data_IF_260640897953
#
_entry.id   IF_260640897953
#
_cell.length_a   1.000
_cell.length_b   1.000
_cell.length_c   1.000
_cell.angle_alpha   90.00
_cell.angle_beta   90.00
_cell.angle_gamma   90.00
#
_symmetry.space_group_name_H-M   'P 1'
#
loop_
_entity.id
_entity.type
_entity.pdbx_description
1 polymer ?
#
# COMPACT_ATOMS: atom_id res chain seq x y z
N UNK A 1 19.77 -30.45 -47.13
CA UNK A 1 20.90 -29.61 -46.35
C UNK A 1 20.28 -28.42 -46.12
N UNK A 2 19.88 -27.68 -47.08
CA UNK A 2 19.34 -26.27 -46.45
C UNK A 2 17.90 -26.24 -45.68
N UNK A 3 16.74 -26.95 -45.89
CA UNK A 3 16.08 -26.96 -44.88
C UNK A 3 16.68 -27.15 -43.11
N UNK A 4 17.58 -27.82 -42.59
CA UNK A 4 17.97 -28.62 -41.41
C UNK A 4 18.17 -26.81 -40.57
N UNK A 5 18.82 -26.25 -41.62
CA UNK A 5 19.69 -24.87 -41.15
C UNK A 5 18.63 -23.69 -40.64
N UNK A 6 17.61 -23.33 -41.05
CA UNK A 6 16.11 -22.72 -40.76
C UNK A 6 15.92 -23.09 -39.71
N UNK A 7 15.60 -24.59 -39.64
CA UNK A 7 14.93 -24.88 -38.42
C UNK A 7 15.68 -25.23 -36.86
N UNK A 8 17.03 -24.86 -37.11
CA UNK A 8 18.48 -24.76 -36.05
C UNK A 8 18.45 -23.48 -35.93
N UNK A 9 17.73 -22.13 -36.87
CA UNK A 9 18.20 -20.91 -36.69
C UNK A 9 16.92 -20.39 -35.97
N UNK A 10 16.04 -20.90 -36.21
CA UNK A 10 14.65 -20.63 -35.48
C UNK A 10 14.51 -21.13 -34.29
N UNK A 11 14.66 -22.04 -33.76
CA UNK A 11 14.80 -22.63 -32.36
C UNK A 11 15.97 -21.86 -31.30
N UNK A 12 16.77 -21.43 -32.21
CA UNK A 12 17.94 -20.22 -31.15
C UNK A 12 17.34 -19.47 -30.55
N UNK A 13 16.42 -18.47 -31.78
CA UNK A 13 16.13 -17.13 -32.04
C UNK A 13 14.64 -17.58 -30.34
N UNK A 14 13.62 -18.67 -30.48
CA UNK A 14 12.62 -18.81 -30.03
C UNK A 14 13.79 -18.90 -27.94
N UNK A 15 14.35 -19.43 -28.42
CA UNK A 15 15.55 -19.75 -26.56
C UNK A 15 15.95 -18.16 -26.53
N UNK A 16 16.78 -17.61 -26.90
CA UNK A 16 16.77 -16.37 -26.66
C UNK A 16 15.94 -14.95 -26.08
N UNK A 17 14.94 -15.48 -26.90
CA UNK A 17 13.48 -14.41 -26.93
C UNK A 17 13.09 -14.98 -25.11
N UNK A 18 13.16 -16.47 -24.87
CA UNK A 18 12.59 -16.74 -23.45
C UNK A 18 13.82 -16.50 -22.41
N UNK A 19 15.04 -16.46 -22.51
CA UNK A 19 15.78 -16.22 -21.51
C UNK A 19 15.69 -14.42 -21.39
N UNK A 20 15.67 -14.20 -22.56
CA UNK A 20 15.11 -12.23 -21.96
C UNK A 20 14.09 -11.98 -21.39
N UNK A 21 13.06 -12.65 -21.90
CA UNK A 21 11.78 -12.42 -20.50
C UNK A 21 12.04 -12.98 -19.18
N UNK A 22 12.67 -14.04 -18.79
CA UNK A 22 13.19 -14.20 -17.14
C UNK A 22 13.82 -13.52 -16.55
N UNK A 23 14.79 -12.68 -17.29
CA UNK A 23 15.88 -11.56 -16.97
C UNK A 23 15.03 -10.27 -16.64
N UNK A 24 13.71 -10.08 -16.57
CA UNK A 24 12.97 -9.43 -16.00
C UNK A 24 13.02 -8.46 -14.24
N UNK A 25 13.93 -8.31 -14.07
CA UNK A 25 14.33 -7.17 -13.19
C UNK A 25 13.96 -7.96 -11.86
N UNK A 26 14.91 -8.79 -11.10
CA UNK A 26 14.54 -8.67 -9.50
C UNK A 26 15.16 -7.65 -9.29
N UNK A 27 14.47 -6.19 -8.59
CA UNK A 27 15.08 -4.92 -7.77
C UNK A 27 16.15 -5.26 -7.34
N UNK A 28 17.49 -4.31 -7.27
CA UNK A 28 18.33 -4.52 -6.32
C UNK A 28 18.56 -4.80 -5.48
N UNK A 29 19.12 -5.81 -4.47
CA UNK A 29 19.40 -6.26 -3.05
C UNK A 29 19.51 -5.43 -2.33
N UNK A 30 20.10 -4.16 -2.66
CA UNK A 30 19.84 -2.97 -1.97
C UNK A 30 18.69 -2.42 -1.13
N UNK A 31 17.73 -1.94 -2.33
CA UNK A 31 16.38 -1.57 -1.90
C UNK A 31 15.68 -2.27 -1.28
N UNK A 32 16.21 -4.50 -1.39
CA UNK A 32 15.02 -4.82 -0.36
C UNK A 32 15.50 -4.66 1.07
N UNK A 33 17.18 -4.42 1.36
CA UNK A 33 17.10 -4.78 2.67
C UNK A 33 16.86 -3.27 2.95
N UNK A 34 16.28 -2.64 3.12
CA UNK A 34 16.13 -1.22 3.48
C UNK A 34 14.70 -1.34 3.73
N UNK A 35 13.56 -2.04 3.16
CA UNK A 35 12.62 -1.93 3.00
C UNK A 35 12.12 -3.34 4.07
N UNK A 36 13.18 -4.60 4.14
CA UNK A 36 12.91 -5.54 4.91
C UNK A 36 13.36 -4.63 6.60
N UNK A 37 13.76 -3.99 6.55
CA UNK A 37 14.12 -2.82 7.80
C UNK A 37 13.46 -2.07 8.69
N UNK A 38 12.62 -1.57 7.34
CA UNK A 38 11.15 -0.42 7.93
C UNK A 38 9.79 -1.22 8.05
N UNK A 39 9.71 -2.97 7.84
CA UNK A 39 8.80 -3.20 7.78
C UNK A 39 8.75 -4.26 8.85
N UNK A 40 10.31 -4.15 9.59
CA UNK A 40 10.55 -4.99 11.14
C UNK A 40 9.74 -4.37 11.79
N UNK A 41 9.44 -3.25 12.00
CA UNK A 41 8.98 -2.30 12.97
C UNK A 41 7.70 -2.74 13.48
N UNK A 42 6.69 -3.41 12.19
CA UNK A 42 5.32 -4.25 12.50
C UNK A 42 5.61 -5.12 13.04
N UNK A 43 6.69 -6.14 13.28
CA UNK A 43 6.70 -7.07 14.18
C UNK A 43 7.28 -6.99 15.83
N UNK A 44 7.46 -5.17 15.99
CA UNK A 44 8.16 -5.13 17.31
C UNK A 44 6.56 -4.45 18.01
N UNK A 45 5.45 -4.89 17.33
CA UNK A 45 3.98 -4.30 18.13
C UNK A 45 3.82 -5.03 18.90
N UNK A 46 3.70 -4.78 20.17
CA UNK A 46 3.51 -6.38 21.61
C UNK A 46 2.49 -7.11 21.50
N UNK A 47 2.39 -8.53 21.46
CA UNK A 47 1.65 -9.39 21.14
C UNK A 47 0.37 -8.91 21.76
N UNK A 48 0.17 -8.58 22.46
CA UNK A 48 -1.40 -7.98 23.01
C UNK A 48 -2.15 -6.91 22.12
N UNK A 49 -1.38 -5.82 21.55
CA UNK A 49 -1.71 -4.88 20.44
C UNK A 49 -1.64 -5.36 19.41
N UNK A 50 -1.43 -6.27 18.83
CA UNK A 50 -1.57 -7.62 17.53
C UNK A 50 -2.38 -8.00 17.43
N UNK A 51 -2.64 -8.69 19.00
CA UNK A 51 -3.85 -9.52 19.13
C UNK A 51 -5.55 -9.10 18.67
N UNK A 52 -4.93 -7.45 18.71
CA UNK A 52 -6.56 -6.75 18.52
C UNK A 52 -7.12 -6.85 17.18
N UNK A 53 -8.55 -7.27 16.65
CA UNK A 53 -9.12 -7.14 16.01
C UNK A 53 -9.51 -5.86 15.24
N UNK A 54 -9.68 -5.14 14.25
CA UNK A 54 -10.38 -4.15 13.62
C UNK A 54 -11.77 -4.42 13.86
N UNK A 55 -12.27 -3.42 14.82
CA UNK A 55 -13.95 -3.40 15.22
C UNK A 55 -14.83 -2.92 13.54
N UNK A 56 -13.95 -2.59 12.79
CA UNK A 56 -14.83 -1.78 11.62
C UNK A 56 -14.34 -2.77 10.28
N UNK A 57 -14.08 -3.99 10.43
CA UNK A 57 -13.52 -4.83 9.73
C UNK A 57 -14.73 -5.39 8.55
N UNK A 58 -15.97 -5.52 8.79
CA UNK A 58 -17.29 -5.51 8.46
C UNK A 58 -17.87 -3.77 8.22
N UNK A 59 -17.19 -2.97 8.38
CA UNK A 59 -18.10 -1.97 7.94
C UNK A 59 -17.91 -1.49 6.59
N UNK A 60 -18.79 -1.44 5.08
CA UNK A 60 -18.23 -0.97 4.01
C UNK A 60 -17.93 0.68 4.03
N UNK A 61 -18.59 1.24 4.70
CA UNK A 61 -18.19 2.87 4.77
C UNK A 61 -16.59 3.25 5.36
N UNK A 62 -15.98 1.66 6.13
CA UNK A 62 -14.66 2.24 6.91
C UNK A 62 -13.67 2.59 6.00
N UNK A 63 -13.13 1.67 4.79
CA UNK A 63 -12.83 2.20 3.88
C UNK A 63 -12.55 3.44 3.26
N UNK A 64 -13.78 3.20 2.35
CA UNK A 64 -13.57 4.79 1.98
C UNK A 64 -13.73 6.14 3.25
N UNK A 65 -13.62 6.16 4.40
CA UNK A 65 -13.74 7.25 5.33
C UNK A 65 -11.77 7.06 5.55
N UNK A 66 -11.44 5.57 5.47
CA UNK A 66 -9.92 5.47 6.10
C UNK A 66 -9.26 6.21 4.39
N UNK A 67 -9.53 5.89 3.45
CA UNK A 67 -9.25 6.72 2.27
C UNK A 67 -8.86 8.28 2.72
N UNK A 68 -10.11 8.36 2.64
CA UNK A 68 -10.09 10.11 2.86
C UNK A 68 -8.89 10.74 3.63
N UNK A 69 -8.97 10.01 5.03
CA UNK A 69 -8.02 10.10 6.31
C UNK A 69 -6.64 9.99 5.81
N UNK A 70 -6.55 9.12 4.71
CA UNK A 70 -5.10 8.69 4.16
C UNK A 70 -4.28 9.81 3.25
N UNK A 71 -5.66 10.26 2.19
CA UNK A 71 -5.41 11.11 1.69
C UNK A 71 -4.82 12.97 2.13
N UNK A 72 -5.37 13.07 3.33
CA UNK A 72 -5.14 14.00 4.23
C UNK A 72 -4.11 13.97 4.85
N UNK A 73 -3.72 12.76 5.18
CA UNK A 73 -2.70 12.79 6.33
C UNK A 73 -1.42 11.68 5.81
N UNK A 74 -1.13 11.01 4.84
CA UNK A 74 -0.41 9.96 4.84
C UNK A 74 0.25 10.18 3.25
N UNK A 75 -0.71 11.01 2.13
CA UNK A 75 0.06 10.56 1.16
C UNK A 75 1.86 11.45 0.80
N UNK A 76 1.80 12.31 1.15
CA UNK A 76 2.82 13.00 1.45
C UNK A 76 4.01 12.20 1.50
N UNK A 77 4.23 11.29 2.76
CA UNK A 77 5.35 10.15 2.43
C UNK A 77 4.61 8.95 1.59
N UNK A 78 3.51 8.33 2.06
CA UNK A 78 3.40 7.49 1.15
C UNK A 78 2.91 6.85 -0.38
N UNK A 79 2.97 8.14 -0.84
CA UNK A 79 2.00 8.27 -2.07
C UNK A 79 0.65 8.76 -2.02
N UNK A 80 0.08 8.50 -3.27
CA UNK A 80 -1.21 8.94 -3.55
C UNK A 80 -1.99 7.27 -3.66
N UNK A 81 -1.33 6.07 -4.04
CA UNK A 81 -1.91 5.02 -4.18
C UNK A 81 -0.82 4.30 -3.33
N UNK A 82 -0.48 4.77 -2.05
CA UNK A 82 0.06 3.91 -0.93
C UNK A 82 1.49 3.38 -1.38
N UNK A 83 1.61 3.48 -2.74
CA UNK A 83 3.04 2.87 -3.57
C UNK A 83 4.32 3.31 -2.84
N UNK A 84 4.67 3.99 -2.01
CA UNK A 84 5.85 5.14 -1.46
C UNK A 84 6.86 5.66 -1.92
N UNK A 85 7.87 6.24 -1.62
CA UNK A 85 8.73 7.07 -1.86
C UNK A 85 9.56 7.17 -1.39
N UNK A 86 10.58 8.20 -1.31
CA UNK A 86 11.94 8.75 -0.58
C UNK A 86 11.24 8.94 0.72
N UNK A 87 9.93 9.75 1.08
CA UNK A 87 9.53 9.70 2.33
C UNK A 87 9.39 8.64 3.37
N UNK A 88 8.47 7.69 2.92
CA UNK A 88 7.71 6.78 3.32
C UNK A 88 7.89 5.47 2.75
N UNK A 89 7.80 4.29 3.10
CA UNK A 89 7.71 2.63 2.47
C UNK A 89 6.29 2.63 1.74
N UNK A 90 6.33 1.78 0.88
CA UNK A 90 4.91 1.29 0.25
C UNK A 90 4.60 0.53 1.25
N UNK A 91 2.63 0.66 0.99
CA UNK A 91 2.41 0.09 1.98
C UNK A 91 1.50 -1.56 1.53
N UNK A 92 1.49 -1.50 0.27
CA UNK A 92 1.20 -2.27 -0.55
C UNK A 92 1.89 -3.61 -0.40
N UNK A 93 2.92 -3.64 -0.17
CA UNK A 93 3.75 -4.92 0.40
C UNK A 93 3.43 -5.64 0.73
N UNK A 94 3.81 -6.72 0.93
CA UNK A 94 3.07 -8.40 1.33
C UNK A 94 3.31 -8.25 2.49
N UNK A 95 4.74 -7.67 3.55
CA UNK A 95 4.43 -7.55 4.70
C UNK A 95 3.94 -6.83 5.82
N UNK A 96 2.92 -5.09 5.13
CA UNK A 96 2.08 -4.71 5.31
C UNK A 96 0.36 -5.62 4.98
N UNK A 97 0.57 -6.18 4.20
CA UNK A 97 -0.41 -6.87 3.99
C UNK A 97 -0.93 -7.93 4.78
N UNK A 98 0.07 -8.82 4.76
CA UNK A 98 -0.18 -10.15 6.17
C UNK A 98 0.28 -10.07 7.15
N UNK A 99 0.58 -8.61 7.52
CA UNK A 99 0.50 -8.04 9.50
C UNK A 99 -0.97 -7.87 9.70
N UNK A 100 -0.88 -8.67 10.77
CA UNK A 100 -2.40 -8.11 12.22
C UNK A 100 -2.96 -6.85 11.60
N UNK A 101 -3.75 -6.92 11.94
CA UNK A 101 -4.21 -5.13 12.00
C UNK A 101 -4.29 -4.68 13.14
N UNK A 102 -4.34 -4.86 14.28
CA UNK A 102 -3.83 -4.43 15.58
C UNK A 102 -2.22 -4.33 15.48
N UNK A 103 -1.00 -4.87 14.92
CA UNK A 103 0.28 -4.28 14.24
C UNK A 103 -0.09 -3.30 13.98
N UNK A 104 -0.55 -2.82 12.16
CA UNK A 104 -0.64 -1.32 11.69
C UNK A 104 -1.11 -0.77 12.62
N UNK A 105 -2.54 -0.88 13.51
CA UNK A 105 -2.95 -0.11 13.94
C UNK A 105 -1.93 0.72 15.41
N UNK A 106 -1.04 -0.29 15.73
CA UNK A 106 0.15 -0.06 16.89
C UNK A 106 0.96 0.97 16.14
N UNK A 107 1.46 1.12 14.97
CA UNK A 107 2.36 1.46 14.15
C UNK A 107 1.43 2.78 14.36
N UNK A 108 0.00 3.00 13.95
CA UNK A 108 -0.44 4.45 13.47
C UNK A 108 -0.84 4.81 15.14
N UNK A 109 -0.56 4.11 16.06
CA UNK A 109 -0.72 4.92 16.85
C UNK A 109 0.87 5.55 18.03
N UNK A 110 1.66 4.77 17.73
CA UNK A 110 2.79 5.19 18.36
C UNK A 110 3.34 5.72 17.55
N UNK A 111 3.49 5.77 15.93
CA UNK A 111 4.79 6.18 14.78
C UNK A 111 5.46 5.64 14.97
N UNK A 112 6.53 5.96 13.58
CA UNK A 112 7.97 5.13 13.65
C UNK A 112 9.05 6.86 13.74
N UNK A 113 9.18 7.25 14.78
CA UNK A 113 9.07 8.75 15.07
C UNK A 113 10.67 8.59 14.31
N UNK A 114 11.67 8.03 14.98
CA UNK A 114 13.00 7.96 14.26
C UNK A 114 13.49 7.66 12.72
N UNK A 115 12.12 6.98 12.26
CA UNK A 115 12.19 7.32 10.71
C UNK A 115 11.78 8.11 10.28
N UNK A 116 10.72 9.05 10.59
CA UNK A 116 9.87 10.44 10.87
C UNK A 116 8.35 10.43 10.27
N UNK A 117 8.17 8.73 10.47
CA UNK A 117 6.87 8.25 10.80
C UNK A 117 6.29 9.49 12.06
N UNK A 118 4.72 9.97 11.84
CA UNK A 118 4.88 10.82 13.28
C UNK A 118 3.94 9.70 13.73
N UNK A 119 3.44 9.85 15.83
CA UNK A 119 2.34 9.71 15.99
C UNK A 119 1.01 9.99 15.54
N UNK A 120 0.11 9.39 15.67
CA UNK A 120 -1.23 9.57 14.91
C UNK A 120 -2.28 9.51 16.17
N UNK A 121 -2.13 9.12 17.58
CA UNK A 121 -2.99 8.82 18.49
C UNK A 121 -3.67 9.84 18.83
N UNK A 122 -3.52 11.11 18.10
CA UNK A 122 -4.33 12.39 17.98
C UNK A 122 -5.51 11.76 17.39
N UNK A 123 -5.41 11.36 16.28
CA UNK A 123 -6.79 10.96 15.54
C UNK A 123 -7.52 9.63 16.49
N UNK A 124 -9.13 10.45 16.47
CA UNK A 124 -9.82 9.20 17.35
C UNK A 124 -9.87 7.34 16.96
N UNK A 125 -9.66 6.63 17.75
CA UNK A 125 -9.46 5.29 17.73
C UNK A 125 -10.25 4.98 16.40
N UNK A 126 -11.12 5.12 16.12
CA UNK A 126 -12.42 4.57 14.67
C UNK A 126 -11.35 5.20 13.70
N UNK A 127 -11.10 6.20 13.96
CA UNK A 127 -10.52 6.81 12.29
C UNK A 127 -9.23 6.21 11.87
N UNK A 128 -8.29 5.69 13.40
CA UNK A 128 -7.25 4.56 13.54
C UNK A 128 -7.73 3.52 12.58
N UNK A 129 -8.79 3.19 12.96
CA UNK A 129 -9.16 1.95 12.53
C UNK A 129 -9.88 1.98 11.28
N UNK A 130 -10.41 2.80 10.71
CA UNK A 130 -10.82 3.37 9.43
C UNK A 130 -9.24 3.32 8.62
N UNK A 131 -8.63 3.79 8.98
CA UNK A 131 -7.13 3.83 8.36
C UNK A 131 -6.53 2.60 7.88
N UNK A 132 -6.49 1.89 8.81
CA UNK A 132 -6.27 0.18 9.06
C UNK A 132 -7.21 -0.60 7.86
N UNK A 133 -8.27 -0.42 7.88
CA UNK A 133 -9.30 -0.89 6.70
C UNK A 133 -8.84 -0.31 5.54
N UNK A 134 -8.37 0.59 5.10
CA UNK A 134 -8.09 1.42 3.89
C UNK A 134 -6.42 0.31 4.14
N UNK A 135 -5.79 0.59 4.65
CA UNK A 135 -4.78 0.28 4.47
C UNK A 135 -4.51 -1.60 3.96
N UNK A 136 -5.25 -2.06 4.68
CA UNK A 136 -5.86 -3.77 4.41
C UNK A 136 -6.46 -3.68 3.04
N UNK A 137 -7.43 -3.12 2.46
CA UNK A 137 -7.96 -2.96 1.21
C UNK A 137 -6.78 -2.58 -0.20
N UNK A 138 -5.77 -2.44 -0.11
CA UNK A 138 -5.13 -2.12 -0.62
C UNK A 138 -4.24 -3.38 -1.24
N UNK A 139 -4.35 -4.65 -0.55
CA UNK A 139 -3.80 -6.07 -1.23
C UNK A 139 -5.07 -6.61 -1.81
N UNK A 140 -5.83 -6.33 -1.74
CA UNK A 140 -7.05 -6.93 -2.42
C UNK A 140 -7.24 -6.80 -3.79
N UNK A 141 -7.00 -5.26 -3.83
CA UNK A 141 -6.75 -4.36 -5.14
C UNK A 141 -5.60 -4.95 -6.28
N UNK A 142 -4.33 -5.57 -5.65
CA UNK A 142 -3.21 -5.88 -6.08
C UNK A 142 -3.60 -7.11 -6.76
N UNK A 143 -4.10 -7.91 -6.06
CA UNK A 143 -4.75 -9.43 -6.28
C UNK A 143 -5.52 -9.58 -7.08
N UNK A 144 -6.86 -8.61 -7.58
CA UNK A 144 -7.69 -8.75 -8.90
C UNK A 144 -7.68 -7.51 -9.26
N UNK A 145 -6.98 -7.72 -10.61
CA UNK A 145 -7.14 -7.10 -11.96
C UNK A 145 -8.26 -6.07 -12.12
N UNK A 146 -9.65 -6.98 -11.91
CA UNK A 146 -10.69 -6.15 -11.43
C UNK A 146 -11.57 -5.59 -10.99
N UNK A 147 -10.65 -5.43 -9.52
CA UNK A 147 -10.74 -4.75 -8.50
C UNK A 147 -10.71 -3.15 -9.07
N UNK A 148 -12.02 -2.38 -9.73
CA UNK A 148 -11.63 -1.02 -9.32
C UNK A 148 -11.64 -0.38 -8.24
N UNK A 149 -10.26 0.51 -8.21
CA UNK A 149 -9.64 0.74 -6.88
C UNK A 149 -10.82 1.91 -6.62
N UNK A 150 -11.30 2.69 -5.32
CA UNK A 150 -12.59 2.58 -5.10
C UNK A 150 -12.17 4.06 -5.29
N UNK A 151 -13.68 5.03 -6.01
CA UNK A 151 -13.53 6.00 -6.84
C UNK A 151 -12.47 7.21 -5.81
N UNK A 152 -12.30 8.16 -6.84
CA UNK A 152 -11.45 9.18 -6.04
C UNK A 152 -12.95 10.16 -5.19
N UNK A 153 -12.51 10.85 -3.98
CA UNK A 153 -13.69 11.56 -3.59
C UNK A 153 -13.91 12.93 -4.31
N UNK A 154 -14.77 13.02 -4.51
CA UNK A 154 -15.13 14.86 -5.08
C UNK A 154 -14.80 15.63 -4.20
N UNK A 155 -13.40 16.22 -4.87
CA UNK A 155 -12.61 17.18 -4.61
C UNK A 155 -13.83 18.32 -3.84
N UNK A 156 -13.84 18.33 -2.76
CA UNK A 156 -14.76 19.82 -2.22
C UNK A 156 -13.99 20.73 -2.85
N UNK A 157 -14.47 21.30 -3.45
CA UNK A 157 -14.33 22.80 -4.54
C UNK A 157 -15.11 23.02 -3.41
N UNK A 158 -15.52 24.09 -2.26
CA UNK A 158 -15.70 25.02 -1.14
C UNK A 158 -15.97 26.40 -1.98
N UNK A 159 -16.56 26.00 -3.11
CA UNK A 159 -17.08 27.48 -3.43
C UNK A 159 -18.14 27.32 -4.15
N UNK A 160 -19.59 27.56 -3.64
CA UNK A 160 -21.25 27.78 -4.20
C UNK A 160 -21.90 27.74 -3.20
N UNK A 161 -21.56 28.53 -1.99
CA UNK A 161 -22.98 28.83 -1.17
C UNK A 161 -23.43 30.20 -1.74
N UNK A 162 -25.04 29.95 -2.37
CA UNK A 162 -25.86 31.17 -2.50
C UNK A 162 -25.74 32.35 -1.65
N UNK A 163 -25.75 33.52 -2.29
CA UNK A 163 -25.58 34.48 -1.22
C UNK A 163 -27.46 34.62 -0.80
N UNK A 164 -27.63 35.01 0.54
CA UNK A 164 -28.81 34.95 0.83
C UNK A 164 -29.38 36.25 0.78
N UNK A 165 -30.42 36.90 0.14
CA UNK A 165 -30.78 38.43 -0.31
C UNK A 165 -31.03 38.75 1.46
N UNK A 166 -30.52 40.22 1.84
CA UNK A 166 -31.54 40.83 3.08
C UNK A 166 -32.15 41.29 2.66
#
# INVERSE_FOLDING_TARGET
>A
MRTYLASLAATVAILSVSVALAQREKPPAYKYHKDALVYAELAKAPQKARAKRNPLERDPDAVAAGRNLFEQHCTECHGDLAEGGRKGPSLMVEQVQTAEPGAIFWILTNGVVWRGMPVWSKLPEPQRWQLVSYIKSLGVAATDPGAVPPPKSPSNSATDLPSVPR
#
